data_IF_438987991342
#
_entry.id   IF_438987991342
#
_cell.length_a   1.000
_cell.length_b   1.000
_cell.length_c   1.000
_cell.angle_alpha   90.00
_cell.angle_beta   90.00
_cell.angle_gamma   90.00
#
_symmetry.space_group_name_H-M   'P 1'
#
loop_
_entity.id
_entity.type
_entity.pdbx_description
1 polymer ?
#
# COMPACT_ATOMS: atom_id res chain seq x y z
N UNK A 1 4.96 16.08 13.05
CA UNK A 1 5.90 15.85 12.26
C UNK A 1 5.26 16.87 10.95
N UNK A 2 5.88 17.71 10.58
CA UNK A 2 6.23 19.30 9.70
C UNK A 2 6.97 19.26 8.61
N UNK A 3 6.70 19.21 7.44
CA UNK A 3 7.86 19.16 6.60
C UNK A 3 7.18 20.73 5.60
N UNK A 4 8.12 21.69 5.57
CA UNK A 4 7.88 22.74 4.81
C UNK A 4 8.18 22.22 3.31
N UNK A 5 7.42 22.69 2.17
CA UNK A 5 7.66 22.76 0.96
C UNK A 5 8.08 24.40 0.37
N UNK A 6 8.97 24.44 -0.47
CA UNK A 6 9.76 25.63 -0.51
C UNK A 6 9.32 26.02 -2.31
N UNK A 7 8.83 25.03 -2.79
CA UNK A 7 7.71 25.01 -4.29
C UNK A 7 7.02 23.56 -4.28
N UNK A 8 6.40 23.88 -5.52
CA UNK A 8 5.25 22.74 -5.96
C UNK A 8 6.56 21.60 -6.27
N UNK A 9 7.19 21.90 -7.16
CA UNK A 9 8.59 20.51 -8.45
C UNK A 9 9.38 20.02 -5.95
N UNK A 10 9.45 21.05 -5.52
CA UNK A 10 10.41 20.43 -4.33
C UNK A 10 9.07 19.31 -3.46
N UNK A 11 8.16 19.40 -3.62
CA UNK A 11 7.08 18.98 -2.68
C UNK A 11 6.84 17.75 -3.63
N UNK A 12 6.86 17.58 -4.79
CA UNK A 12 6.56 16.89 -5.80
C UNK A 12 8.01 15.79 -5.24
N UNK A 13 8.74 15.98 -5.49
CA UNK A 13 10.53 15.08 -5.41
C UNK A 13 10.53 14.54 -3.62
N UNK A 14 9.91 15.44 -2.68
CA UNK A 14 9.80 14.85 -1.25
C UNK A 14 8.78 13.52 -1.17
N UNK A 15 7.76 14.22 -1.82
CA UNK A 15 6.60 12.69 -2.13
C UNK A 15 6.82 11.86 -2.90
N UNK A 16 7.43 12.05 -3.97
CA UNK A 16 8.24 10.98 -4.62
C UNK A 16 9.24 10.06 -4.09
N UNK A 17 10.40 11.05 -3.50
CA UNK A 17 11.66 9.90 -2.44
C UNK A 17 10.30 9.12 -1.45
N UNK A 18 9.43 9.93 -0.70
CA UNK A 18 8.61 9.10 0.53
C UNK A 18 8.24 8.01 0.14
N UNK A 19 7.11 8.31 -0.94
CA UNK A 19 6.17 6.71 -1.92
C UNK A 19 7.33 6.00 -2.00
N UNK A 20 8.73 5.86 -3.09
CA UNK A 20 9.30 5.16 -3.28
C UNK A 20 10.27 4.47 -1.84
N UNK A 21 10.64 5.05 -0.66
CA UNK A 21 10.79 4.27 0.46
C UNK A 21 10.02 3.47 1.31
N UNK A 22 8.50 4.25 1.56
CA UNK A 22 7.61 3.41 1.70
C UNK A 22 7.08 1.99 1.10
N UNK A 23 6.79 2.44 -0.66
CA UNK A 23 6.78 1.04 -1.00
C UNK A 23 7.89 0.31 -0.96
N UNK A 24 9.31 -0.06 -1.08
CA UNK A 24 10.06 -0.53 -1.48
C UNK A 24 11.10 -1.17 0.02
N UNK A 25 10.90 -0.36 0.59
CA UNK A 25 11.64 -0.54 1.87
C UNK A 25 11.75 -0.94 3.25
N UNK A 26 10.54 -0.45 3.39
CA UNK A 26 9.71 -0.52 4.94
C UNK A 26 8.71 -1.80 4.63
N UNK A 27 9.33 -2.95 6.02
CA UNK A 27 8.23 -3.57 6.06
C UNK A 27 6.89 -3.49 6.91
N UNK A 28 5.43 -3.70 6.52
CA UNK A 28 4.54 -3.49 7.03
C UNK A 28 4.08 -4.89 7.71
N UNK A 29 3.44 -5.25 9.41
CA UNK A 29 2.73 -5.53 9.93
C UNK A 29 1.58 -6.17 9.71
N UNK A 30 1.09 -5.77 9.00
CA UNK A 30 -0.65 -5.62 8.44
C UNK A 30 -0.12 -6.93 7.40
N UNK A 31 0.52 -6.83 6.39
CA UNK A 31 1.33 -7.44 5.25
C UNK A 31 1.96 -8.60 5.29
N UNK A 32 2.46 -9.07 6.83
CA UNK A 32 3.08 -10.37 7.04
C UNK A 32 4.83 -9.57 7.23
N UNK A 33 4.93 -8.64 7.64
CA UNK A 33 6.05 -7.82 7.62
C UNK A 33 6.87 -7.66 6.19
N UNK A 34 6.33 -7.63 5.13
CA UNK A 34 6.51 -7.65 3.54
C UNK A 34 6.61 -5.98 3.33
N UNK A 35 7.21 -5.81 2.27
CA UNK A 35 6.89 -4.35 1.31
C UNK A 35 6.03 -4.19 0.63
N UNK A 36 5.17 -3.39 0.60
CA UNK A 36 4.24 -3.18 0.07
C UNK A 36 4.07 -3.25 -1.39
N UNK A 37 5.26 -2.93 -2.53
CA UNK A 37 5.62 -3.75 -3.84
C UNK A 37 5.59 -5.37 -3.46
N UNK A 38 6.58 -6.35 -2.67
CA UNK A 38 6.72 -7.41 -2.48
C UNK A 38 4.86 -7.83 -2.20
N UNK A 39 4.31 -7.54 -1.58
CA UNK A 39 2.98 -7.94 -1.15
C UNK A 39 1.86 -8.07 -2.16
N UNK A 40 2.44 -6.39 -3.30
CA UNK A 40 1.87 -6.69 -4.71
C UNK A 40 2.39 -7.40 -5.56
N UNK A 41 3.56 -8.12 -5.40
CA UNK A 41 4.28 -9.01 -6.44
C UNK A 41 3.11 -10.31 -6.26
N UNK A 42 2.85 -10.51 -4.85
CA UNK A 42 2.59 -12.02 -4.90
C UNK A 42 1.01 -12.13 -4.73
N UNK A 43 0.09 -11.15 -5.11
CA UNK A 43 -1.38 -11.29 -5.99
C UNK A 43 -1.31 -11.23 -7.16
N UNK A 44 -1.74 -12.77 -7.66
CA UNK A 44 -2.24 -12.86 -9.18
C UNK A 44 -3.15 -12.03 -9.55
N UNK A 45 -3.24 -11.16 -10.20
CA UNK A 45 -3.65 -10.48 -10.92
C UNK A 45 -5.42 -11.76 -11.84
N UNK A 46 -6.44 -11.62 -11.07
CA UNK A 46 -7.47 -12.34 -11.51
C UNK A 46 -8.42 -11.26 -12.54
N UNK A 47 -7.86 -11.38 -13.33
CA UNK A 47 -8.48 -10.64 -14.43
C UNK A 47 -8.28 -10.43 -16.02
N UNK A 48 -9.04 -10.68 -16.69
CA UNK A 48 -8.97 -10.92 -18.08
C UNK A 48 -7.88 -9.34 -18.29
N UNK A 49 -7.03 -9.41 -19.92
CA UNK A 49 -6.60 -8.60 -20.29
C UNK A 49 -7.28 -6.88 -20.15
N UNK A 50 -6.76 -6.01 -19.49
CA UNK A 50 -7.39 -4.71 -20.01
C UNK A 50 -8.53 -4.76 -21.44
N UNK A 51 -9.29 -4.23 -21.18
CA UNK A 51 -9.29 -3.88 -22.90
C UNK A 51 -8.81 -2.50 -23.52
N UNK A 52 -8.34 -2.50 -24.83
CA UNK A 52 -7.20 -2.18 -25.24
C UNK A 52 -7.82 -0.65 -25.51
N UNK A 53 -6.79 0.28 -25.06
CA UNK A 53 -6.89 2.31 -25.16
C UNK A 53 -8.20 2.42 -25.24
N UNK A 54 -9.36 2.39 -25.97
CA UNK A 54 -10.63 2.53 -25.95
C UNK A 54 -12.07 2.20 -25.81
N UNK A 55 -11.58 1.90 -24.50
CA UNK A 55 -12.57 1.50 -23.63
C UNK A 55 -12.71 1.55 -21.58
N UNK A 56 -13.10 2.70 -21.49
CA UNK A 56 -13.67 2.79 -20.28
C UNK A 56 -14.22 1.65 -19.22
N UNK A 57 -13.25 0.58 -19.15
CA UNK A 57 -13.65 -0.85 -18.20
C UNK A 57 -13.16 -0.93 -17.07
N UNK A 58 -14.03 -0.98 -15.98
CA UNK A 58 -13.54 -1.01 -14.20
C UNK A 58 -12.91 -1.66 -14.26
N UNK A 59 -11.22 -1.26 -13.59
CA UNK A 59 -10.62 -1.78 -13.10
C UNK A 59 -11.10 -3.27 -12.17
N UNK A 60 -9.50 -3.93 -12.57
CA UNK A 60 -9.77 -5.11 -11.00
C UNK A 60 -9.92 -4.92 -10.12
N UNK A 61 -10.90 -5.16 -9.29
CA UNK A 61 -10.96 -4.87 -7.37
C UNK A 61 -10.22 -6.13 -7.26
N UNK A 62 -9.19 -6.35 -6.66
CA UNK A 62 -8.25 -7.02 -6.03
C UNK A 62 -9.56 -7.99 -4.76
N UNK A 63 -9.66 -9.39 -5.08
CA UNK A 63 -10.57 -10.47 -4.28
C UNK A 63 -10.09 -9.60 -2.60
N UNK A 64 -11.51 -9.62 -1.90
CA UNK A 64 -11.25 -9.34 -0.15
C UNK A 64 -10.63 -10.79 0.19
N UNK A 65 -9.52 -10.03 0.59
CA UNK A 65 -8.88 -11.11 1.44
C UNK A 65 -9.16 -11.57 2.79
N UNK A 66 -9.26 -13.00 2.87
CA UNK A 66 -9.90 -13.88 3.79
C UNK A 66 -9.57 -13.41 4.98
N UNK A 67 -10.32 -12.66 6.20
CA UNK A 67 -10.27 -12.57 7.16
C UNK A 67 -9.45 -11.74 7.77
N UNK A 68 -9.26 -10.56 8.37
CA UNK A 68 -8.61 -10.24 9.26
C UNK A 68 -7.92 -10.79 10.30
N UNK A 69 -6.66 -11.18 10.35
CA UNK A 69 -6.04 -11.06 11.89
C UNK A 69 -6.05 -9.91 12.75
N UNK A 70 -7.60 -9.83 13.51
CA UNK A 70 -7.64 -8.66 14.43
C UNK A 70 -6.71 -9.88 15.77
N UNK A 71 -5.84 -9.10 16.37
CA UNK A 71 -5.25 -9.59 17.79
C UNK A 71 -6.00 -8.69 19.07
N UNK A 72 -7.26 -9.40 19.36
CA UNK A 72 -7.49 -8.16 20.27
C UNK A 72 -6.65 -8.73 21.82
N UNK A 73 -6.03 -8.32 21.96
CA UNK A 73 -5.06 -8.39 23.44
C UNK A 73 -3.89 -6.61 23.84
N UNK A 74 -4.48 -5.85 24.33
CA UNK A 74 -3.57 -5.17 25.10
C UNK A 74 -4.41 -4.71 26.56
N UNK A 75 -5.10 -5.69 27.38
CA UNK A 75 -5.64 -5.29 28.78
C UNK A 75 -4.18 -5.21 29.51
N UNK A 76 -3.87 -4.37 29.92
CA UNK A 76 -2.67 -3.72 30.91
C UNK A 76 -3.43 -2.98 32.12
N UNK A 77 -3.91 -4.18 33.39
CA UNK A 77 -4.38 -3.60 33.88
C UNK A 77 -3.32 -4.03 35.32
N UNK A 78 -2.62 -2.99 36.30
CA UNK A 78 -2.52 -2.68 37.44
C UNK A 78 -1.06 -1.49 37.76
N UNK A 79 -1.63 -1.35 38.82
CA UNK A 79 -0.84 -0.37 39.15
C UNK A 79 -1.10 0.76 39.82
#
# INVERSE_FOLDING_TARGET
>A
NESLFFSLDHARQKVAAWALDYNTRRPHSSIGYLTPEAFAASLTATGRPAAQDESCAARPVAHPTLRGVTNPRTLVAAG
#
